data_IF_918269883149
#
_entry.id   IF_918269883149
#
_cell.length_a   1.000
_cell.length_b   1.000
_cell.length_c   1.000
_cell.angle_alpha   90.00
_cell.angle_beta   90.00
_cell.angle_gamma   90.00
#
_symmetry.space_group_name_H-M   'P 1'
#
loop_
_entity.id
_entity.type
_entity.pdbx_description
1 polymer ?
#
# COMPACT_ATOMS: atom_id res chain seq x y z
N UNK A 1 6.64 8.66 -19.85
CA UNK A 1 5.86 9.45 -19.13
C UNK A 1 4.88 9.66 -17.73
N UNK A 2 5.57 10.00 -16.58
CA UNK A 2 4.32 10.37 -15.94
C UNK A 2 2.84 10.68 -16.31
N UNK A 3 1.63 9.85 -15.98
CA UNK A 3 0.31 10.25 -15.98
C UNK A 3 0.01 9.95 -14.18
N UNK A 4 -0.71 11.90 -14.34
CA UNK A 4 -1.35 12.30 -12.74
C UNK A 4 -2.75 11.42 -12.57
N UNK A 5 -3.25 10.64 -13.48
CA UNK A 5 -4.38 9.86 -13.19
C UNK A 5 -4.32 8.19 -13.19
N UNK A 6 -3.12 8.19 -12.74
CA UNK A 6 -2.95 7.02 -12.15
C UNK A 6 -2.48 6.99 -11.24
N UNK A 7 -3.05 8.57 -10.42
CA UNK A 7 -3.11 7.97 -8.65
C UNK A 7 -4.36 8.44 -8.09
N UNK A 8 -4.80 8.36 -6.94
CA UNK A 8 -5.89 8.78 -6.31
C UNK A 8 -5.69 9.34 -4.55
N UNK A 9 -6.14 10.12 -4.27
CA UNK A 9 -5.91 10.11 -3.05
C UNK A 9 -7.35 9.68 -2.10
N UNK A 10 -6.96 8.88 -0.62
CA UNK A 10 -7.73 8.36 -0.03
C UNK A 10 -7.36 8.38 1.59
N UNK A 11 -8.03 9.48 2.34
CA UNK A 11 -7.87 9.39 3.09
C UNK A 11 -6.24 9.82 3.97
N UNK A 12 -5.76 11.43 2.97
CA UNK A 12 -5.12 12.32 3.15
C UNK A 12 -3.50 11.23 2.55
N UNK A 13 -3.79 9.71 2.03
CA UNK A 13 -2.89 9.52 1.32
C UNK A 13 -2.67 9.30 0.05
N UNK A 14 -1.50 9.22 -0.78
CA UNK A 14 -1.25 9.36 -2.13
C UNK A 14 -1.13 8.08 -2.46
N UNK A 15 -1.92 7.20 -3.88
CA UNK A 15 -1.27 5.82 -4.22
C UNK A 15 -2.17 5.68 -5.65
N UNK A 16 -1.25 4.68 -6.31
CA UNK A 16 -2.06 4.32 -7.02
C UNK A 16 -3.61 3.81 -7.72
N UNK A 17 -4.04 4.12 -8.03
CA UNK A 17 -5.38 3.82 -8.73
C UNK A 17 -6.09 2.48 -8.76
N UNK A 18 -4.87 1.61 -9.41
CA UNK A 18 -4.97 0.24 -9.91
C UNK A 18 -3.41 -0.17 -9.81
N UNK A 19 -3.87 -1.61 -10.20
CA UNK A 19 -1.80 -2.61 -10.73
C UNK A 19 -1.93 -1.98 -11.68
N UNK A 20 -2.42 -2.32 -12.71
CA UNK A 20 -2.33 -1.55 -13.66
C UNK A 20 -1.98 -0.49 -13.95
N UNK A 21 -2.42 0.23 -13.53
CA UNK A 21 -1.32 1.59 -13.23
C UNK A 21 0.03 1.82 -12.58
N UNK A 22 0.41 0.86 -11.59
CA UNK A 22 1.59 0.51 -10.96
C UNK A 22 2.20 0.33 -11.94
N UNK A 23 2.12 -0.79 -12.38
CA UNK A 23 2.35 -1.85 -13.93
C UNK A 23 3.00 -0.69 -14.71
N UNK A 24 2.29 0.46 -15.77
CA UNK A 24 2.45 0.93 -16.55
C UNK A 24 3.41 2.06 -15.75
N UNK A 25 3.79 2.72 -14.81
CA UNK A 25 4.62 3.32 -14.20
C UNK A 25 5.68 2.42 -14.14
N UNK A 26 5.61 1.76 -13.26
CA UNK A 26 6.80 0.63 -13.79
C UNK A 26 7.76 0.46 -14.64
N UNK A 27 6.95 0.00 -15.86
CA UNK A 27 7.04 -0.08 -16.94
C UNK A 27 7.85 0.85 -18.03
N UNK A 28 7.30 2.07 -17.97
CA UNK A 28 8.20 3.24 -18.56
C UNK A 28 9.42 4.14 -17.16
N UNK A 29 9.23 3.42 -16.44
CA UNK A 29 10.56 4.24 -15.52
C UNK A 29 11.66 3.06 -15.09
N UNK A 30 11.46 1.95 -15.80
CA UNK A 30 12.20 0.08 -15.12
C UNK A 30 13.43 0.76 -15.51
N UNK A 31 13.61 1.03 -16.65
CA UNK A 31 15.74 1.33 -16.33
C UNK A 31 15.95 2.85 -15.36
N UNK A 32 15.13 3.51 -15.03
CA UNK A 32 15.50 4.43 -13.96
C UNK A 32 15.56 3.86 -12.76
N UNK A 33 14.70 2.77 -12.06
CA UNK A 33 14.07 2.14 -10.47
C UNK A 33 14.93 1.42 -10.62
N UNK A 34 15.52 0.93 -11.21
CA UNK A 34 16.41 -1.15 -11.27
C UNK A 34 17.44 -0.91 -12.02
N UNK A 35 17.74 -0.26 -13.35
CA UNK A 35 18.53 -0.58 -14.24
C UNK A 35 18.47 -1.75 -15.28
N UNK A 36 17.11 -1.94 -15.40
CA UNK A 36 16.58 -2.77 -15.95
C UNK A 36 15.78 -2.91 -17.83
N UNK A 37 16.33 -3.95 -18.39
CA UNK A 37 15.73 -3.04 -19.96
C UNK A 37 13.98 -4.17 -19.89
N UNK A 38 13.16 -3.26 -20.58
CA UNK A 38 11.98 -4.22 -20.47
C UNK A 38 11.84 -5.12 -21.76
N UNK A 39 11.42 -6.02 -21.47
CA UNK A 39 11.13 -7.44 -22.44
C UNK A 39 9.42 -7.37 -23.10
N UNK A 40 8.70 -7.38 -22.06
CA UNK A 40 7.44 -8.23 -22.11
C UNK A 40 6.35 -7.85 -20.91
N UNK A 41 5.37 -7.21 -21.28
CA UNK A 41 4.48 -6.97 -19.99
C UNK A 41 3.25 -8.04 -20.51
N UNK A 42 3.01 -9.13 -18.94
CA UNK A 42 1.56 -9.39 -19.07
C UNK A 42 2.18 -10.74 -19.97
N UNK A 43 3.37 -11.58 -20.12
CA UNK A 43 3.88 -12.38 -20.75
C UNK A 43 3.33 -13.68 -19.80
N UNK A 44 2.51 -14.55 -20.76
CA UNK A 44 2.09 -15.70 -20.89
C UNK A 44 2.92 -16.70 -20.64
N UNK A 45 3.04 -17.76 -19.70
CA UNK A 45 3.95 -18.70 -20.09
C UNK A 45 3.07 -20.19 -19.19
N UNK A 46 2.68 -20.94 -19.84
CA UNK A 46 1.89 -22.16 -19.50
C UNK A 46 0.21 -22.10 -18.52
N UNK A 47 -0.12 -20.83 -19.18
CA UNK A 47 -1.10 -20.00 -18.54
C UNK A 47 -0.95 -19.37 -17.19
N UNK A 48 0.04 -19.12 -16.69
CA UNK A 48 0.29 -18.34 -15.92
C UNK A 48 0.54 -16.50 -16.38
N UNK A 49 0.67 -15.46 -16.25
CA UNK A 49 0.96 -14.53 -16.43
C UNK A 49 1.95 -13.73 -15.49
N UNK A 50 3.20 -13.29 -16.16
CA UNK A 50 4.31 -12.51 -15.34
C UNK A 50 3.42 -10.83 -15.49
N UNK A 51 3.61 -10.11 -14.75
CA UNK A 51 3.56 -9.09 -14.70
C UNK A 51 4.39 -7.99 -15.74
N UNK A 52 5.56 -8.25 -15.30
CA UNK A 52 6.99 -7.69 -16.35
C UNK A 52 7.81 -8.68 -16.43
N UNK A 53 8.63 -9.39 -17.68
CA UNK A 53 9.84 -9.41 -18.11
C UNK A 53 10.42 -8.43 -18.59
N UNK A 54 11.72 -8.73 -17.96
CA UNK A 54 13.07 -8.30 -18.95
C UNK A 54 14.38 -8.58 -18.56
N UNK A 55 15.50 -7.82 -18.42
CA UNK A 55 16.77 -8.36 -18.55
C UNK A 55 17.25 -7.01 -17.40
N UNK A 56 19.04 -7.69 -17.04
CA UNK A 56 19.72 -6.98 -16.60
C UNK A 56 20.27 -6.26 -17.83
N UNK A 57 21.77 -5.06 -17.40
CA UNK A 57 22.84 -4.83 -18.24
C UNK A 57 24.25 -5.85 -18.78
N UNK A 58 23.95 -7.35 -17.87
CA UNK A 58 24.96 -8.44 -17.93
C UNK A 58 23.63 -9.37 -18.78
N UNK A 59 22.13 -9.12 -19.76
CA UNK A 59 21.25 -10.10 -20.26
C UNK A 59 21.02 -10.93 -19.63
N UNK A 60 20.86 -11.31 -18.06
CA UNK A 60 20.13 -12.00 -17.30
C UNK A 60 19.10 -11.66 -17.26
N UNK A 61 17.76 -12.70 -17.32
CA UNK A 61 16.55 -12.66 -17.09
C UNK A 61 15.91 -12.04 -15.70
N UNK A 62 15.10 -11.22 -15.82
CA UNK A 62 14.70 -10.78 -14.49
C UNK A 62 12.95 -10.83 -14.66
N UNK A 63 12.18 -11.39 -13.85
CA UNK A 63 11.43 -11.37 -13.41
C UNK A 63 10.54 -10.46 -11.93
N UNK A 64 9.37 -9.73 -12.57
CA UNK A 64 9.23 -8.67 -11.70
C UNK A 64 7.09 -8.77 -11.42
N UNK A 65 7.05 -9.58 -10.53
CA UNK A 65 5.80 -9.22 -9.83
C UNK A 65 5.34 -7.99 -9.23
N UNK A 66 3.47 -7.56 -9.08
CA UNK A 66 3.42 -6.29 -8.96
C UNK A 66 2.41 -6.58 -7.67
N UNK A 67 2.21 -6.04 -6.88
CA UNK A 67 0.83 -6.04 -6.18
C UNK A 67 0.55 -4.59 -5.51
N UNK A 68 -0.74 -4.09 -5.83
CA UNK A 68 -0.68 -2.92 -5.48
C UNK A 68 -1.11 -2.95 -3.83
N UNK A 69 -1.67 -3.57 -3.23
CA UNK A 69 -1.84 -3.62 -1.99
C UNK A 69 -1.30 -4.95 -1.38
N UNK A 70 -1.53 -5.20 0.11
CA UNK A 70 -0.62 -6.19 0.69
C UNK A 70 -1.12 -7.76 -0.26
N UNK A 71 -0.30 -8.26 -0.01
CA UNK A 71 -0.88 -9.78 -1.22
C UNK A 71 0.43 -11.01 -0.27
N UNK A 72 -0.99 -12.34 -0.41
CA UNK A 72 0.47 -13.64 0.05
C UNK A 72 1.09 -14.62 -0.82
N UNK A 73 0.49 -14.36 -1.58
CA UNK A 73 0.80 -15.81 -3.00
C UNK A 73 1.86 -14.81 -3.73
N UNK A 74 2.66 -13.38 -3.70
CA UNK A 74 3.50 -13.19 -5.00
C UNK A 74 4.62 -14.23 -4.82
N UNK A 75 5.22 -14.77 -3.67
CA UNK A 75 6.31 -15.86 -3.54
C UNK A 75 5.72 -17.05 -3.84
N UNK A 76 4.72 -17.52 -4.24
CA UNK A 76 4.12 -18.51 -5.12
C UNK A 76 4.15 -18.39 -6.50
N UNK A 77 3.59 -17.66 -6.96
CA UNK A 77 3.68 -16.38 -7.71
C UNK A 77 4.61 -16.61 -8.58
N UNK A 78 5.92 -16.32 -8.33
CA UNK A 78 7.24 -16.30 -8.81
C UNK A 78 7.86 -17.36 -8.59
N UNK A 79 7.54 -18.70 -8.26
CA UNK A 79 8.10 -19.92 -7.77
C UNK A 79 7.51 -20.61 -9.10
N UNK A 80 6.54 -20.58 -9.36
CA UNK A 80 5.59 -20.65 -10.75
C UNK A 80 6.26 -19.92 -12.41
N UNK A 81 6.50 -18.74 -11.77
CA UNK A 81 7.09 -18.36 -13.20
C UNK A 81 8.68 -18.34 -13.61
N UNK A 82 8.96 -18.78 -12.37
CA UNK A 82 10.61 -19.38 -12.38
C UNK A 82 10.74 -20.61 -12.93
N UNK A 83 9.73 -21.60 -12.60
CA UNK A 83 10.04 -22.52 -13.12
C UNK A 83 9.15 -23.19 -14.48
N UNK A 84 8.47 -22.12 -15.10
CA UNK A 84 8.03 -21.84 -16.19
C UNK A 84 8.85 -21.66 -17.44
N UNK A 85 9.75 -20.47 -16.72
CA UNK A 85 10.88 -19.82 -17.54
C UNK A 85 12.49 -20.44 -17.83
N UNK A 86 12.47 -21.46 -17.16
CA UNK A 86 13.67 -22.24 -16.95
C UNK A 86 13.26 -23.37 -18.01
N UNK A 87 12.00 -23.60 -18.13
CA UNK A 87 11.45 -25.08 -19.20
C UNK A 87 11.44 -24.53 -20.63
N UNK A 88 10.90 -23.44 -20.34
CA UNK A 88 11.11 -22.66 -21.94
C UNK A 88 11.59 -21.88 -22.72
N UNK A 89 12.58 -21.02 -22.07
CA UNK A 89 13.45 -20.25 -22.32
C UNK A 89 13.53 -19.22 -23.04
N UNK A 90 12.39 -18.36 -23.19
CA UNK A 90 12.16 -17.03 -23.90
C UNK A 90 12.90 -16.48 -24.14
N UNK A 91 13.01 -15.28 -25.53
CA UNK A 91 13.74 -14.63 -25.43
C UNK A 91 15.63 -14.64 -25.34
N UNK A 92 15.64 -16.27 -25.87
CA UNK A 92 17.25 -16.37 -25.68
C UNK A 92 17.79 -15.68 -26.84
N UNK A 93 17.77 -14.41 -27.79
CA UNK A 93 17.92 -13.99 -28.77
C UNK A 93 19.16 -12.87 -27.75
N UNK A 94 18.21 -12.69 -26.32
CA UNK A 94 18.91 -11.33 -25.59
C UNK A 94 18.83 -11.89 -24.08
N UNK A 95 18.62 -13.10 -23.68
CA UNK A 95 18.49 -13.45 -22.58
C UNK A 95 20.35 -14.68 -22.69
N UNK A 96 20.92 -14.66 -21.69
CA UNK A 96 21.83 -15.26 -21.12
C UNK A 96 21.25 -16.64 -19.89
N UNK A 97 20.41 -17.79 -20.24
CA UNK A 97 20.21 -18.32 -19.66
C UNK A 97 20.86 -19.39 -18.91
N UNK A 98 22.54 -19.30 -18.96
CA UNK A 98 23.50 -19.56 -17.98
C UNK A 98 23.45 -18.80 -16.53
N UNK A 99 23.08 -17.33 -16.64
CA UNK A 99 22.60 -17.05 -15.50
C UNK A 99 21.51 -17.33 -14.71
N UNK A 100 20.96 -17.37 -13.28
CA UNK A 100 19.91 -17.85 -12.22
C UNK A 100 18.93 -16.69 -12.83
N UNK A 101 17.88 -17.07 -13.15
CA UNK A 101 16.75 -16.25 -13.32
C UNK A 101 16.14 -15.38 -11.83
N UNK A 102 16.65 -13.88 -12.28
CA UNK A 102 16.64 -12.60 -11.05
C UNK A 102 14.83 -12.85 -11.06
N UNK A 103 14.54 -12.80 -9.30
CA UNK A 103 12.90 -12.57 -9.46
C UNK A 103 12.75 -11.53 -8.60
N UNK A 104 11.61 -10.80 -8.50
CA UNK A 104 11.50 -9.30 -7.89
C UNK A 104 9.93 -9.55 -7.56
N UNK A 105 9.79 -8.98 -6.36
CA UNK A 105 8.44 -8.56 -5.95
C UNK A 105 8.76 -7.24 -5.19
N UNK A 106 7.15 -6.77 -5.73
CA UNK A 106 7.49 -4.72 -5.99
C UNK A 106 5.74 -4.85 -5.22
N UNK A 107 5.83 -4.10 -3.90
CA UNK A 107 4.37 -3.87 -3.09
C UNK A 107 5.02 -3.37 -2.21
N UNK A 108 3.21 -2.01 -1.88
CA UNK A 108 3.17 -1.39 -0.92
C UNK A 108 4.29 -2.13 0.84
N UNK A 109 3.35 -3.17 0.50
CA UNK A 109 3.91 -3.94 2.06
C UNK A 109 3.68 -5.32 2.13
N UNK A 110 5.00 -6.52 2.47
CA UNK A 110 4.71 -7.55 2.07
C UNK A 110 4.29 -8.29 3.71
N UNK A 111 2.90 -9.50 3.01
CA UNK A 111 2.41 -10.00 4.38
C UNK A 111 3.26 -10.77 5.09
N UNK A 112 3.08 -11.19 6.39
CA UNK A 112 4.48 -12.15 7.15
C UNK A 112 4.31 -13.69 6.45
N UNK A 113 3.37 -13.93 5.36
CA UNK A 113 3.47 -15.21 5.13
C UNK A 113 4.19 -15.58 4.01
N UNK A 114 4.81 -14.22 3.00
CA UNK A 114 5.69 -14.22 1.92
C UNK A 114 6.83 -14.24 2.52
N UNK A 115 7.06 -14.12 4.28
CA UNK A 115 8.22 -13.93 4.67
C UNK A 115 8.55 -15.45 4.98
N UNK A 116 7.53 -16.48 5.48
CA UNK A 116 7.53 -17.56 5.91
C UNK A 116 7.95 -18.07 4.50
N UNK A 117 7.38 -18.10 3.66
CA UNK A 117 7.09 -18.87 2.44
C UNK A 117 8.60 -19.00 1.80
N UNK A 118 9.08 -17.56 1.75
CA UNK A 118 10.78 -16.91 1.40
C UNK A 118 11.67 -17.68 2.57
N UNK A 119 11.40 -17.89 3.48
CA UNK A 119 12.42 -18.31 4.61
C UNK A 119 12.59 -19.95 4.14
N UNK A 120 12.00 -20.82 3.88
CA UNK A 120 12.20 -22.38 3.59
C UNK A 120 12.25 -22.08 1.98
N UNK A 121 12.24 -21.30 1.03
CA UNK A 121 12.46 -20.99 -0.32
C UNK A 121 13.83 -21.11 -0.56
N UNK A 122 13.96 -22.54 -1.62
CA UNK A 122 15.69 -22.39 -1.96
C UNK A 122 16.32 -20.99 -3.03
N UNK A 123 14.93 -20.99 -3.57
CA UNK A 123 15.09 -19.26 -4.75
C UNK A 123 15.26 -17.86 -3.98
N UNK A 124 16.32 -17.22 -4.66
CA UNK A 124 16.34 -15.67 -4.10
C UNK A 124 15.45 -15.39 -5.15
N UNK A 125 14.64 -14.54 -3.83
CA UNK A 125 13.94 -13.36 -4.31
C UNK A 125 14.26 -12.02 -3.45
N UNK A 126 14.35 -10.55 -4.77
CA UNK A 126 14.60 -9.20 -4.14
C UNK A 126 13.13 -8.59 -4.08
N UNK A 127 12.89 -8.61 -2.22
CA UNK A 127 11.77 -8.31 -1.94
C UNK A 127 11.87 -6.33 -1.93
N UNK A 128 11.05 -5.63 -2.93
CA UNK A 128 10.92 -4.23 -2.71
C UNK A 128 9.55 -3.86 -1.83
N UNK A 129 9.77 -2.73 -1.28
CA UNK A 129 8.52 -1.87 -0.77
C UNK A 129 8.67 -0.63 -1.59
N UNK A 130 7.49 -0.08 -2.27
CA UNK A 130 7.20 1.21 -2.48
C UNK A 130 6.42 1.91 -1.74
N UNK A 131 6.53 3.06 -1.83
CA UNK A 131 5.67 4.09 -1.28
C UNK A 131 5.24 5.28 -2.33
N UNK A 132 4.08 6.04 -1.98
CA UNK A 132 4.17 7.45 -2.52
C UNK A 132 3.91 8.07 -1.18
N UNK A 133 5.16 9.46 -1.11
CA UNK A 133 5.12 9.93 -0.17
C UNK A 133 5.01 11.73 -0.37
N UNK A 134 4.24 12.68 0.39
CA UNK A 134 4.29 14.05 -0.08
C UNK A 134 5.02 14.70 0.41
N UNK A 135 6.51 15.62 -0.24
CA UNK A 135 7.38 16.30 0.25
C UNK A 135 7.58 17.67 0.03
N UNK A 136 6.71 18.57 0.46
CA UNK A 136 6.53 19.72 0.27
C UNK A 136 5.44 20.10 -0.48
N UNK A 137 5.89 20.32 -1.43
CA UNK A 137 5.32 21.17 -2.54
C UNK A 137 5.45 19.63 -3.64
N UNK A 138 6.05 18.79 -3.95
CA UNK A 138 6.29 17.23 -4.65
C UNK A 138 5.80 16.00 -4.19
N UNK A 139 5.34 15.06 -4.77
CA UNK A 139 4.86 14.29 -4.89
C UNK A 139 5.50 13.06 -5.48
N UNK A 140 6.54 11.94 -4.41
CA UNK A 140 7.77 11.14 -4.89
C UNK A 140 6.94 10.05 -4.21
N UNK A 141 7.61 9.27 -5.52
CA UNK A 141 7.35 7.82 -5.66
C UNK A 141 9.16 7.48 -4.90
N UNK A 142 9.22 6.54 -3.89
CA UNK A 142 10.09 5.41 -3.79
C UNK A 142 10.37 4.39 -3.59
N UNK A 143 11.09 3.76 -4.11
CA UNK A 143 11.40 2.21 -3.70
C UNK A 143 12.27 2.27 -3.02
N UNK A 144 11.67 1.16 -1.83
CA UNK A 144 12.76 0.47 -0.80
C UNK A 144 13.53 -0.97 -0.50
N UNK A 145 14.31 -1.17 -0.09
CA UNK A 145 14.35 -2.62 0.23
C UNK A 145 14.21 -3.19 1.36
N UNK A 146 12.71 -4.13 1.47
CA UNK A 146 11.85 -4.53 2.20
C UNK A 146 12.44 -5.00 3.77
N UNK A 147 13.51 -5.47 3.53
CA UNK A 147 14.36 -6.04 4.65
C UNK A 147 15.52 -4.97 5.34
N UNK A 148 16.12 -4.05 4.39
CA UNK A 148 17.45 -3.83 4.88
C UNK A 148 16.55 -2.28 4.79
N UNK A 149 16.02 -1.47 4.57
CA UNK A 149 15.05 -0.23 4.12
C UNK A 149 15.58 1.01 3.43
N UNK A 150 16.69 0.37 3.07
CA UNK A 150 17.23 1.16 1.86
C UNK A 150 16.58 1.69 0.59
N UNK A 151 16.78 2.99 0.66
CA UNK A 151 16.25 3.80 -0.55
C UNK A 151 17.13 3.30 -1.93
N UNK A 152 16.33 2.56 -2.98
CA UNK A 152 16.82 1.95 -4.36
C UNK A 152 16.62 2.88 -5.52
N UNK A 153 15.49 3.36 -5.09
CA UNK A 153 15.36 4.50 -6.45
C UNK A 153 14.00 5.35 -5.97
N UNK A 154 14.07 6.86 -5.96
CA UNK A 154 13.44 7.62 -5.87
C UNK A 154 12.83 8.23 -7.27
N UNK A 155 11.58 8.99 -7.43
CA UNK A 155 10.94 9.80 -8.81
C UNK A 155 10.12 10.35 -7.85
N UNK A 156 10.50 11.90 -8.86
CA UNK A 156 9.45 12.93 -8.86
C UNK A 156 7.77 12.49 -9.60
N UNK A 157 6.83 12.40 -9.00
CA UNK A 157 6.03 12.14 -9.88
C UNK A 157 5.16 13.18 -10.47
N UNK A 158 4.79 14.26 -9.66
CA UNK A 158 3.93 15.36 -9.73
C UNK A 158 4.33 16.41 -8.54
N UNK A 159 3.65 17.63 -8.80
CA UNK A 159 3.60 18.66 -8.05
C UNK A 159 2.37 18.41 -6.85
N UNK A 160 2.16 18.89 -6.23
CA UNK A 160 1.47 19.13 -4.61
C UNK A 160 -0.01 19.47 -5.32
N UNK A 161 0.13 20.29 -5.55
CA UNK A 161 -0.94 21.06 -6.36
C UNK A 161 -1.70 20.52 -7.31
N UNK A 162 -0.95 19.98 -8.10
CA UNK A 162 -1.53 18.51 -9.27
C UNK A 162 -2.76 18.02 -8.66
N UNK A 163 -2.32 17.32 -7.48
CA UNK A 163 -3.71 16.50 -7.12
C UNK A 163 -5.14 17.55 -5.93
N UNK A 164 -5.74 16.94 -6.31
CA UNK A 164 -7.27 17.29 -5.42
C UNK A 164 -7.02 16.83 -4.19
N UNK A 165 -6.55 17.29 -3.41
CA UNK A 165 -7.03 16.39 -1.52
C UNK A 165 -8.60 16.91 -1.87
N UNK A 166 -9.36 15.20 -0.85
CA UNK A 166 -10.76 15.82 -0.22
C UNK A 166 -9.93 17.11 0.77
N UNK A 167 -11.28 17.65 1.26
CA UNK A 167 -10.93 18.85 2.14
C UNK A 167 -10.65 17.79 3.11
N UNK A 168 -9.89 18.17 4.33
CA UNK A 168 -9.81 17.49 5.89
C UNK A 168 -11.65 17.25 6.58
N UNK A 169 -11.45 16.37 6.33
CA UNK A 169 -13.06 15.79 7.35
C UNK A 169 -12.73 16.40 8.61
N UNK A 170 -12.46 17.41 9.03
CA UNK A 170 -12.52 17.65 9.92
C UNK A 170 -14.13 17.03 10.93
N UNK A 171 -14.16 16.17 11.60
CA UNK A 171 -15.17 15.41 12.01
C UNK A 171 -15.85 16.79 12.98
N UNK A 172 -16.86 17.55 12.49
CA UNK A 172 -17.13 18.38 13.51
C UNK A 172 -17.17 17.77 14.42
N UNK A 173 -17.10 18.21 15.61
CA UNK A 173 -17.24 17.22 17.09
C UNK A 173 -18.60 18.12 17.53
N UNK A 174 -19.72 16.93 17.82
CA UNK A 174 -20.94 17.20 17.91
C UNK A 174 -20.94 17.97 19.33
N UNK A 175 -21.67 18.65 19.79
CA UNK A 175 -21.79 19.70 20.81
C UNK A 175 -22.30 18.32 22.36
N UNK A 176 -21.80 18.03 23.18
CA UNK A 176 -21.83 17.30 23.98
C UNK A 176 -23.27 17.38 24.47
N UNK A 177 -23.79 15.89 24.75
CA UNK A 177 -25.38 15.86 25.20
C UNK A 177 -25.59 16.31 26.25
N UNK A 178 -26.30 17.01 26.59
CA UNK A 178 -26.62 17.28 28.46
C UNK A 178 -26.14 16.35 29.45
N UNK A 179 -26.75 15.24 29.12
CA UNK A 179 -26.18 14.16 30.23
C UNK A 179 -24.79 14.27 30.19
N UNK A 180 -23.56 14.40 29.23
CA UNK A 180 -22.32 14.36 29.33
C UNK A 180 -21.55 15.44 30.55
N UNK A 181 -22.53 16.85 29.81
CA UNK A 181 -22.18 17.88 31.42
C UNK A 181 -22.67 17.57 32.46
N UNK A 182 -23.88 17.08 32.50
CA UNK A 182 -24.64 16.44 34.62
C UNK A 182 -23.63 15.18 34.54
N UNK A 183 -22.81 14.76 33.90
CA UNK A 183 -21.76 13.52 34.69
C UNK A 183 -20.58 14.28 35.28
N UNK A 184 -20.07 15.49 34.10
CA UNK A 184 -18.82 16.14 34.44
C UNK A 184 -18.69 17.30 35.09
N UNK A 185 -20.00 18.12 35.41
CA UNK A 185 -20.02 19.21 36.43
C UNK A 185 -20.22 19.34 37.43
N UNK A 186 -19.79 17.75 38.16
CA UNK A 186 -19.61 17.61 39.52
C UNK A 186 -17.77 17.62 39.65
N UNK A 187 -16.84 17.46 38.36
CA UNK A 187 -15.71 16.93 38.73
C UNK A 187 -14.72 18.41 38.65
N UNK A 188 -13.31 18.24 38.76
CA UNK A 188 -12.71 19.66 39.05
C UNK A 188 -12.57 19.88 37.20
N UNK A 189 -12.07 21.02 37.55
CA UNK A 189 -12.08 21.71 36.15
C UNK A 189 -10.91 21.23 34.90
N UNK A 190 -9.83 20.33 35.54
CA UNK A 190 -8.34 19.55 35.03
C UNK A 190 -9.37 18.51 34.34
N UNK A 191 -10.05 17.97 35.05
CA UNK A 191 -10.30 16.34 34.92
C UNK A 191 -11.59 16.77 33.69
N UNK A 192 -12.45 17.82 33.91
CA UNK A 192 -13.31 18.20 33.00
C UNK A 192 -13.15 18.36 31.79
N UNK A 193 -11.25 18.78 31.17
CA UNK A 193 -10.65 19.26 30.25
C UNK A 193 -10.12 17.56 29.61
N UNK A 194 -9.98 17.21 30.84
CA UNK A 194 -8.91 15.47 30.00
C UNK A 194 -10.10 14.69 29.57
N UNK A 195 -11.12 14.95 30.17
CA UNK A 195 -12.80 13.91 29.99
C UNK A 195 -13.25 14.19 28.43
N UNK A 196 -13.04 15.73 28.05
CA UNK A 196 -13.52 16.51 26.46
C UNK A 196 -12.08 16.20 25.50
N UNK A 197 -11.23 16.02 26.05
CA UNK A 197 -9.94 15.55 25.17
C UNK A 197 -10.03 14.03 24.69
N UNK A 198 -10.39 13.22 25.90
CA UNK A 198 -11.04 12.00 25.47
C UNK A 198 -11.97 11.87 24.39
N UNK A 199 -12.99 12.61 24.95
CA UNK A 199 -13.97 12.56 23.78
C UNK A 199 -13.66 13.40 22.58
N UNK A 200 -12.79 13.82 22.63
CA UNK A 200 -12.55 14.39 21.44
C UNK A 200 -11.74 12.85 20.05
N UNK A 201 -10.78 12.65 21.01
CA UNK A 201 -10.07 11.37 20.20
C UNK A 201 -10.81 10.46 20.06
N UNK A 202 -11.96 10.34 20.84
CA UNK A 202 -12.93 8.73 20.58
C UNK A 202 -13.52 8.96 19.33
N UNK A 203 -14.23 10.68 19.41
CA UNK A 203 -15.07 10.92 18.20
C UNK A 203 -14.98 10.47 16.23
N UNK A 204 -13.19 11.14 16.80
CA UNK A 204 -12.14 11.45 15.35
C UNK A 204 -11.69 10.64 15.27
N UNK A 205 -11.76 9.10 15.80
CA UNK A 205 -10.43 8.07 15.74
C UNK A 205 -11.01 6.86 14.56
N UNK A 206 -11.99 7.39 14.39
CA UNK A 206 -12.57 6.39 12.90
C UNK A 206 -13.82 7.30 12.53
N UNK A 207 -14.26 6.69 11.20
CA UNK A 207 -15.80 7.43 10.46
C UNK A 207 -17.25 6.76 11.05
N UNK A 208 -16.69 5.59 11.38
CA UNK A 208 -18.10 4.88 12.18
C UNK A 208 -18.58 4.78 13.40
N UNK A 209 -17.36 5.66 13.93
CA UNK A 209 -17.81 5.66 15.55
C UNK A 209 -18.34 7.36 15.77
N UNK A 210 -19.34 6.73 16.88
CA UNK A 210 -20.22 7.67 17.27
C UNK A 210 -20.50 7.67 18.58
N UNK A 211 -21.22 8.69 19.42
CA UNK A 211 -21.77 8.95 20.71
C UNK A 211 -22.99 8.81 20.81
N UNK A 212 -23.46 7.91 21.55
CA UNK A 212 -25.11 7.41 21.57
C UNK A 212 -25.22 7.60 23.12
N UNK A 213 -26.47 8.88 22.96
CA UNK A 213 -26.85 9.01 24.49
C UNK A 213 -28.08 8.19 24.69
N UNK A 214 -28.28 7.92 25.74
CA UNK A 214 -28.93 6.82 26.32
C UNK A 214 -29.49 7.35 27.99
N UNK A 215 -30.22 6.80 28.18
CA UNK A 215 -31.01 7.79 29.72
C UNK A 215 -30.05 7.78 30.58
N UNK A 216 -29.61 6.38 30.77
CA UNK A 216 -28.56 6.23 31.85
C UNK A 216 -27.06 6.41 31.73
N UNK A 217 -26.64 5.94 30.13
CA UNK A 217 -25.08 5.92 29.98
C UNK A 217 -24.81 6.89 28.63
N UNK A 218 -23.56 7.33 28.54
CA UNK A 218 -22.62 7.47 27.32
C UNK A 218 -21.90 6.21 26.63
N UNK A 219 -22.66 6.18 25.80
CA UNK A 219 -21.42 5.32 24.78
C UNK A 219 -20.95 5.25 23.58
N UNK A 220 -19.62 4.87 23.36
CA UNK A 220 -19.07 5.35 21.56
C UNK A 220 -18.77 4.15 21.20
N UNK A 221 -19.33 4.10 20.10
CA UNK A 221 -19.30 2.43 19.29
C UNK A 221 -19.58 2.61 17.51
N UNK A 222 -19.65 1.68 16.70
CA UNK A 222 -19.76 1.82 15.56
C UNK A 222 -21.32 1.54 15.73
N UNK A 223 -21.73 2.72 14.76
CA UNK A 223 -23.07 3.16 14.39
C UNK A 223 -23.95 2.19 13.14
N UNK A 224 -25.07 1.52 13.81
CA UNK A 224 -25.84 1.13 13.07
C UNK A 224 -26.92 1.37 12.63
N UNK A 225 -27.65 1.08 11.70
CA UNK A 225 -29.24 2.02 11.37
C UNK A 225 -29.72 1.82 12.04
N UNK A 226 -30.06 1.46 13.22
CA UNK A 226 -30.86 1.68 13.93
C UNK A 226 -30.78 2.60 15.64
N UNK A 227 -29.94 3.05 15.50
CA UNK A 227 -29.09 4.03 16.61
C UNK A 227 -29.18 3.14 17.73
N UNK A 228 -27.93 2.02 18.02
CA UNK A 228 -27.51 0.83 18.70
C UNK A 228 -25.82 0.79 18.15
N UNK A 229 -25.16 0.19 19.13
CA UNK A 229 -23.99 0.20 18.79
C UNK A 229 -23.35 -1.23 18.57
N UNK A 230 -22.55 -1.40 17.40
CA UNK A 230 -22.62 -2.44 17.53
C UNK A 230 -21.89 -3.51 18.36
N UNK A 231 -22.30 -4.42 19.15
CA UNK A 231 -21.63 -5.10 19.84
C UNK A 231 -21.00 -6.68 19.25
N UNK A 232 -19.72 -6.90 18.82
CA UNK A 232 -19.07 -8.01 18.70
C UNK A 232 -19.28 -8.90 20.05
N UNK A 233 -19.43 -10.43 19.35
CA UNK A 233 -19.76 -11.42 19.91
C UNK A 233 -18.34 -12.01 20.71
#
# INVERSE_FOLDING_TARGET
MFNIDWLIVKEERVQFKSEECLEDFIWHNLNTILNLTPLKRQYCSKSEYCDIICYSQTNQLCVIELKNNQDRYVVQQLTRYYDNLIDEKPFGDVVDYEKEVKLIAITPEFHRHNFIDYKYLRLKIDFYEFSIEIAGESILFYLRNAQSKEIISQIKLCARGDLTFPPSQQKTLPKPPKQFFNLVDTTMPSVKNSILEIRHKLITCHDLISEIDTQCTLKYGLKTNSNKIFHTK
#
